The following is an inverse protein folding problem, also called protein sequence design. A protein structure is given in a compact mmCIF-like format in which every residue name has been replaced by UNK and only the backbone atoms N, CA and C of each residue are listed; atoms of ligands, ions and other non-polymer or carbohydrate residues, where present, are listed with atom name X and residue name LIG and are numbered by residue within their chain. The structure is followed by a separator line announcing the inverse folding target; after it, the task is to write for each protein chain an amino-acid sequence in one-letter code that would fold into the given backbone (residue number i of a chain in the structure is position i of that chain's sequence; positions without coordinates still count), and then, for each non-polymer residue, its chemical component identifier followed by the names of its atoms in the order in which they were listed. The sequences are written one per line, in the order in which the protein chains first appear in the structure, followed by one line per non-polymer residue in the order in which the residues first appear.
data_IF_186434196275
#
_entry.id   IF_186434196275
#
_cell.length_a   1.000
_cell.length_b   1.000
_cell.length_c   1.000
_cell.angle_alpha   90.00
_cell.angle_beta   90.00
_cell.angle_gamma   90.00
#
_symmetry.space_group_name_H-M   'P 1'
#
loop_
_entity.id
_entity.type
_entity.pdbx_description
1 polymer ?
#
# COMPACT_ATOMS: atom_id res chain seq x y z
N UNK A 1 -31.46 -40.35 -26.79
CA UNK A 1 -31.14 -38.81 -26.52
C UNK A 1 -30.13 -38.56 -25.11
N UNK A 2 -30.46 -39.31 -24.07
CA UNK A 2 -29.73 -39.08 -22.67
C UNK A 2 -28.45 -39.88 -22.45
N UNK A 3 -28.13 -40.98 -24.12
CA UNK A 3 -26.99 -41.84 -23.70
C UNK A 3 -25.92 -41.26 -24.43
N UNK A 4 -26.83 -40.86 -25.51
CA UNK A 4 -25.45 -39.98 -26.59
C UNK A 4 -25.21 -38.79 -26.00
N UNK A 5 -25.66 -37.66 -25.35
CA UNK A 5 -25.27 -36.77 -24.20
C UNK A 5 -24.29 -37.19 -23.08
N UNK A 6 -24.59 -38.96 -22.47
CA UNK A 6 -23.39 -39.10 -21.57
C UNK A 6 -22.19 -39.21 -22.50
N UNK A 7 -22.32 -39.76 -23.28
CA UNK A 7 -21.12 -40.39 -24.39
C UNK A 7 -20.38 -38.95 -24.80
N UNK A 8 -20.98 -38.24 -25.43
CA UNK A 8 -20.60 -36.69 -25.54
C UNK A 8 -19.81 -36.15 -24.38
N UNK A 9 -20.70 -36.29 -23.29
CA UNK A 9 -19.57 -35.51 -21.73
C UNK A 9 -18.43 -36.70 -21.93
N UNK A 10 -18.33 -37.57 -21.77
CA UNK A 10 -17.63 -38.13 -21.67
C UNK A 10 -16.13 -38.34 -22.47
N UNK A 11 -16.46 -37.89 -23.61
CA UNK A 11 -15.45 -37.45 -24.69
C UNK A 11 -14.58 -36.47 -24.46
N UNK A 12 -15.63 -35.38 -24.70
CA UNK A 12 -15.53 -33.61 -24.31
C UNK A 12 -14.25 -33.40 -23.10
N UNK A 13 -14.63 -34.47 -21.98
CA UNK A 13 -13.82 -34.34 -20.50
C UNK A 13 -12.63 -34.92 -20.59
N UNK A 14 -12.49 -36.29 -21.92
CA UNK A 14 -11.38 -37.10 -21.80
C UNK A 14 -10.37 -36.14 -22.38
N UNK A 15 -10.97 -35.46 -23.72
CA UNK A 15 -10.20 -34.59 -24.60
C UNK A 15 -9.74 -33.43 -23.70
N UNK A 16 -10.32 -32.78 -23.04
CA UNK A 16 -10.02 -31.92 -22.41
C UNK A 16 -8.72 -32.29 -21.54
N UNK A 17 -8.37 -33.25 -20.48
CA UNK A 17 -8.31 -33.93 -19.80
C UNK A 17 -6.62 -34.02 -19.88
N UNK A 18 -6.49 -35.00 -21.56
CA UNK A 18 -5.54 -34.94 -22.50
C UNK A 18 -4.89 -34.19 -22.99
N UNK A 19 -5.77 -32.66 -23.55
CA UNK A 19 -4.90 -31.40 -23.43
C UNK A 19 -4.49 -30.90 -22.14
N UNK A 20 -4.83 -31.20 -20.98
CA UNK A 20 -4.19 -30.46 -19.98
C UNK A 20 -2.80 -31.32 -19.56
N UNK A 21 -3.42 -32.48 -19.65
CA UNK A 21 -1.50 -33.46 -19.70
C UNK A 21 -0.58 -33.11 -20.83
N UNK A 22 -1.41 -32.79 -21.87
CA UNK A 22 -0.24 -32.07 -22.88
C UNK A 22 0.80 -31.00 -22.57
N UNK A 23 -0.23 -29.96 -22.41
CA UNK A 23 0.19 -28.87 -21.72
C UNK A 23 1.50 -28.73 -20.54
N UNK A 24 0.61 -29.67 -19.65
CA UNK A 24 1.33 -29.91 -18.42
C UNK A 24 2.73 -30.53 -18.96
N UNK A 25 3.30 -31.86 -19.55
CA UNK A 25 4.26 -32.22 -20.15
C UNK A 25 4.97 -31.20 -20.71
N UNK A 26 4.57 -30.38 -21.81
CA UNK A 26 5.57 -29.18 -22.53
C UNK A 26 5.58 -27.96 -21.45
N UNK A 27 5.27 -27.96 -19.87
CA UNK A 27 5.55 -26.72 -19.06
C UNK A 27 6.53 -27.56 -18.90
N UNK A 28 6.65 -28.71 -18.38
CA UNK A 28 7.51 -29.19 -17.54
C UNK A 28 8.64 -29.60 -17.87
N UNK A 29 8.35 -29.66 -19.52
CA UNK A 29 9.79 -30.98 -20.07
C UNK A 29 10.57 -30.09 -21.19
N UNK A 30 9.57 -29.27 -21.40
CA UNK A 30 10.39 -28.07 -22.86
C UNK A 30 10.67 -26.88 -21.98
N UNK A 31 9.94 -25.89 -20.92
CA UNK A 31 10.10 -24.73 -20.95
C UNK A 31 10.69 -24.82 -19.21
N UNK A 32 12.31 -25.53 -18.83
CA UNK A 32 12.49 -25.78 -18.16
C UNK A 32 13.15 -24.45 -17.26
N UNK A 33 13.37 -23.92 -15.77
CA UNK A 33 14.19 -23.12 -15.26
C UNK A 33 15.35 -22.90 -16.00
N UNK A 34 16.26 -24.22 -16.12
CA UNK A 34 17.60 -23.91 -16.94
C UNK A 34 17.72 -23.22 -17.95
N UNK A 35 16.48 -23.39 -18.82
CA UNK A 35 16.35 -22.75 -20.13
C UNK A 35 15.66 -21.10 -19.64
N UNK A 36 14.69 -20.70 -19.12
CA UNK A 36 13.99 -19.57 -18.71
C UNK A 36 14.66 -18.32 -18.02
N UNK A 37 15.23 -19.05 -17.17
CA UNK A 37 15.94 -18.41 -16.30
C UNK A 37 16.96 -17.34 -17.28
N UNK A 38 17.96 -17.66 -17.62
CA UNK A 38 19.02 -16.85 -18.24
C UNK A 38 18.23 -16.16 -19.43
N UNK A 39 17.21 -16.50 -20.02
CA UNK A 39 16.47 -15.70 -20.87
C UNK A 39 15.62 -14.18 -20.52
N UNK A 40 15.06 -14.76 -19.40
CA UNK A 40 14.65 -13.23 -18.60
C UNK A 40 15.99 -12.77 -17.78
N UNK A 41 16.84 -13.22 -17.19
CA UNK A 41 17.86 -12.51 -16.49
C UNK A 41 18.53 -11.89 -17.80
N UNK A 42 18.76 -11.93 -18.93
CA UNK A 42 19.24 -11.08 -20.33
C UNK A 42 18.32 -10.02 -20.59
N UNK A 43 17.31 -10.21 -20.93
CA UNK A 43 16.09 -9.52 -20.90
C UNK A 43 15.99 -8.01 -19.72
N UNK A 44 15.88 -8.38 -19.09
CA UNK A 44 16.40 -7.35 -17.60
C UNK A 44 17.35 -6.70 -17.29
N UNK A 45 18.48 -7.16 -17.71
CA UNK A 45 19.88 -7.12 -17.30
C UNK A 45 19.96 -5.83 -18.84
N UNK A 46 19.66 -5.81 -19.54
CA UNK A 46 19.47 -5.32 -21.17
C UNK A 46 18.86 -3.87 -20.96
N UNK A 47 18.31 -4.09 -20.02
CA UNK A 47 16.97 -2.93 -20.01
C UNK A 47 17.02 -2.17 -19.03
N UNK A 48 17.99 -2.47 -17.99
CA UNK A 48 17.72 -1.65 -16.90
C UNK A 48 19.28 -0.76 -16.67
N UNK A 49 19.31 -0.33 -15.88
CA UNK A 49 20.52 0.33 -15.04
C UNK A 49 20.95 -0.23 -13.85
N UNK A 50 20.58 -1.55 -13.69
CA UNK A 50 21.08 -2.36 -12.61
C UNK A 50 21.40 -3.76 -12.45
N UNK A 51 21.94 -4.11 -12.09
CA UNK A 51 22.00 -5.61 -12.18
C UNK A 51 20.87 -6.61 -11.17
N UNK A 52 20.00 -6.97 -12.36
CA UNK A 52 19.58 -8.40 -11.53
C UNK A 52 19.48 -9.48 -11.66
N UNK A 53 19.85 -10.42 -10.69
CA UNK A 53 20.55 -11.96 -10.20
C UNK A 53 19.56 -12.70 -10.04
N UNK A 54 18.80 -13.61 -9.62
CA UNK A 54 17.82 -14.27 -9.19
C UNK A 54 18.40 -16.32 -9.51
N UNK A 55 18.15 -16.86 -8.82
CA UNK A 55 18.19 -18.43 -8.72
C UNK A 55 17.56 -19.18 -9.58
N UNK A 56 16.18 -18.95 -9.89
CA UNK A 56 15.40 -19.87 -10.82
C UNK A 56 13.87 -19.15 -11.17
N UNK A 57 13.48 -19.06 -12.36
CA UNK A 57 12.38 -18.49 -12.64
C UNK A 57 11.49 -19.87 -13.53
N UNK A 58 10.21 -20.12 -12.44
CA UNK A 58 9.77 -21.34 -13.06
C UNK A 58 8.46 -21.22 -13.60
N UNK A 59 7.43 -21.71 -14.88
CA UNK A 59 6.01 -21.50 -14.81
C UNK A 59 5.73 -22.37 -13.93
N UNK A 60 4.29 -21.68 -13.60
CA UNK A 60 3.52 -22.31 -12.86
C UNK A 60 2.09 -22.15 -13.51
N UNK A 61 1.17 -23.72 -13.99
CA UNK A 61 0.26 -23.60 -14.28
C UNK A 61 -0.78 -24.34 -13.31
N UNK A 62 -0.71 -25.46 -12.49
CA UNK A 62 -1.81 -25.56 -11.88
C UNK A 62 -2.04 -24.85 -10.37
N UNK A 63 -1.00 -24.25 -9.82
CA UNK A 63 -1.21 -23.33 -8.97
C UNK A 63 -1.95 -22.25 -9.02
N UNK A 64 -1.93 -21.95 -10.35
CA UNK A 64 -2.30 -20.35 -10.67
C UNK A 64 -3.68 -20.74 -11.49
N UNK A 65 -4.19 -21.74 -11.91
CA UNK A 65 -5.31 -22.50 -12.92
C UNK A 65 -5.83 -21.18 -12.45
N UNK A 66 -6.57 -20.81 -13.61
CA UNK A 66 -6.79 -20.84 -15.51
C UNK A 66 -5.66 -19.61 -15.49
N UNK A 67 -5.00 -19.22 -14.89
CA UNK A 67 -3.78 -18.12 -15.52
C UNK A 67 -2.36 -19.03 -15.72
N UNK A 68 -1.07 -18.30 -16.06
CA UNK A 68 -0.01 -18.68 -16.08
C UNK A 68 0.46 -18.01 -14.72
N UNK A 69 1.45 -18.55 -14.44
CA UNK A 69 2.57 -17.89 -13.23
C UNK A 69 3.80 -18.25 -13.68
N UNK A 70 4.56 -17.06 -13.53
CA UNK A 70 5.53 -17.18 -13.68
C UNK A 70 6.29 -16.79 -11.69
N UNK A 71 6.97 -17.81 -11.43
CA UNK A 71 7.45 -17.88 -10.03
C UNK A 71 9.19 -17.25 -10.02
N UNK A 72 9.62 -16.35 -9.66
CA UNK A 72 11.35 -15.97 -9.73
C UNK A 72 11.50 -16.47 -7.89
N UNK A 73 12.52 -17.23 -7.81
CA UNK A 73 13.05 -17.23 -7.03
C UNK A 73 14.18 -16.85 -6.08
N UNK A 74 14.70 -16.20 -5.22
CA UNK A 74 15.70 -15.53 -4.37
C UNK A 74 16.24 -14.23 -5.55
N UNK A 75 15.47 -13.65 -5.43
CA UNK A 75 15.66 -12.60 -6.68
C UNK A 75 16.32 -11.16 -5.86
N UNK A 76 17.41 -10.68 -6.43
CA UNK A 76 17.92 -9.46 -5.96
C UNK A 76 18.28 -8.21 -7.06
N UNK A 77 18.35 -6.95 -7.29
CA UNK A 77 18.62 -5.94 -7.64
C UNK A 77 19.42 -5.12 -7.05
N UNK A 78 20.41 -4.60 -7.77
CA UNK A 78 21.66 -4.12 -7.52
C UNK A 78 21.69 -2.46 -8.37
N UNK A 79 21.85 -1.67 -8.28
CA UNK A 79 22.26 -0.43 -8.93
C UNK A 79 23.47 -0.01 -9.23
N UNK A 80 23.22 0.58 -10.45
CA UNK A 80 24.59 0.96 -11.34
C UNK A 80 24.50 2.42 -10.76
N UNK A 81 23.58 3.18 -10.01
CA UNK A 81 23.24 4.25 -10.00
C UNK A 81 24.50 5.05 -9.31
N UNK A 82 24.89 4.67 -8.15
CA UNK A 82 25.48 5.17 -7.61
C UNK A 82 27.35 5.03 -7.99
N UNK A 83 28.06 3.95 -8.48
CA UNK A 83 29.11 3.52 -8.37
C UNK A 83 29.27 2.97 -9.33
N UNK A 84 30.33 3.27 -10.00
CA UNK A 84 30.57 3.15 -11.56
C UNK A 84 31.92 1.78 -11.77
N UNK A 85 32.48 1.48 -10.44
CA UNK A 85 33.42 0.66 -10.57
C UNK A 85 33.43 -0.51 -9.10
N UNK A 86 33.01 -0.42 -8.17
CA UNK A 86 33.17 -1.03 -6.87
C UNK A 86 31.72 -1.26 -6.50
N UNK A 87 30.82 -2.87 -5.76
CA UNK A 87 29.93 -3.08 -5.46
C UNK A 87 30.18 -2.24 -4.09
N UNK A 88 28.76 -1.81 -3.29
CA UNK A 88 28.66 -1.61 -2.11
C UNK A 88 27.04 -2.02 -1.62
N UNK A 89 27.48 -1.93 -0.11
CA UNK A 89 25.69 -2.79 0.89
C UNK A 89 24.27 -1.26 -0.25
N UNK A 90 25.18 -0.29 0.00
CA UNK A 90 23.92 1.19 -0.84
C UNK A 90 23.77 0.92 -1.93
N UNK A 91 24.31 -0.46 -3.00
CA UNK A 91 23.84 -0.13 -3.81
C UNK A 91 22.83 -1.54 -4.64
N UNK A 92 22.36 -2.20 -3.47
CA UNK A 92 21.17 -3.04 -3.11
C UNK A 92 20.33 -2.23 -2.41
N UNK A 93 19.27 -2.36 -4.09
CA UNK A 93 18.16 -1.85 -3.83
C UNK A 93 17.00 -2.78 -3.54
N UNK A 94 16.71 -4.07 -4.01
CA UNK A 94 15.81 -4.80 -4.03
C UNK A 94 16.20 -6.44 -3.48
N UNK A 95 15.85 -6.91 -2.51
CA UNK A 95 16.08 -8.55 -2.53
C UNK A 95 14.40 -9.50 -2.33
N UNK A 96 14.14 -10.35 -2.62
CA UNK A 96 13.18 -11.12 -2.22
C UNK A 96 13.13 -13.23 -2.21
N UNK A 97 13.05 -13.47 -1.37
CA UNK A 97 12.53 -15.34 -1.43
C UNK A 97 11.99 -15.57 -2.66
N UNK A 98 10.40 -15.00 -2.48
CA UNK A 98 9.97 -15.32 -3.67
C UNK A 98 8.82 -14.15 -4.84
N UNK A 99 9.03 -14.25 -5.76
CA UNK A 99 7.98 -13.56 -6.39
C UNK A 99 6.90 -14.18 -7.83
N UNK A 100 6.04 -14.28 -7.33
CA UNK A 100 5.11 -14.47 -8.18
C UNK A 100 4.14 -13.66 -8.60
N UNK A 101 4.07 -13.88 -10.23
CA UNK A 101 3.17 -12.72 -11.28
C UNK A 101 2.64 -14.02 -11.94
N UNK A 102 1.20 -13.52 -12.03
CA UNK A 102 0.48 -14.31 -12.81
C UNK A 102 -0.33 -12.91 -13.81
N UNK A 103 -0.38 -14.04 -14.85
CA UNK A 103 -1.12 -13.39 -16.21
C UNK A 103 -1.87 -14.35 -16.67
N UNK A 104 -2.45 -13.59 -17.99
CA UNK A 104 -3.98 -13.66 -18.49
C UNK A 104 -3.16 -14.02 -20.07
N UNK A 105 -3.08 -15.64 -20.45
CA UNK A 105 -2.56 -15.91 -21.55
C UNK A 105 -3.45 -15.75 -23.06
N UNK A 106 -4.54 -15.24 -22.54
CA UNK A 106 -5.69 -15.26 -23.61
C UNK A 106 -5.54 -13.70 -24.21
N UNK A 107 -5.95 -12.62 -22.83
CA UNK A 107 -6.10 -11.44 -23.39
C UNK A 107 -4.40 -11.06 -24.23
N UNK A 108 -3.40 -11.66 -24.02
CA UNK A 108 -2.29 -11.44 -24.60
C UNK A 108 -2.61 -12.14 -26.05
N UNK A 109 -2.97 -13.48 -26.28
CA UNK A 109 -3.11 -14.03 -27.42
C UNK A 109 -4.19 -13.28 -28.08
N UNK A 110 -5.66 -12.71 -27.64
CA UNK A 110 -6.78 -12.40 -28.30
C UNK A 110 -6.90 -10.52 -28.89
N UNK A 111 -6.41 -10.28 -27.60
CA UNK A 111 -6.09 -8.36 -27.57
C UNK A 111 -4.68 -7.82 -27.52
N UNK A 112 -3.31 -8.29 -27.77
CA UNK A 112 -1.90 -8.17 -27.63
C UNK A 112 -1.72 -7.40 -26.35
N UNK A 113 -2.49 -7.88 -25.09
CA UNK A 113 -2.84 -7.00 -23.99
C UNK A 113 -2.15 -7.95 -22.79
N UNK A 114 -1.47 -7.23 -22.07
CA UNK A 114 -0.57 -8.16 -21.04
C UNK A 114 -1.57 -7.82 -19.76
N UNK A 115 -2.56 -8.38 -19.24
CA UNK A 115 -3.10 -8.31 -18.37
C UNK A 115 -2.07 -9.08 -17.14
N UNK A 116 -2.09 -8.71 -15.83
CA UNK A 116 -0.76 -8.75 -14.69
C UNK A 116 -2.47 -9.58 -13.85
N UNK A 117 -2.62 -10.57 -13.10
CA UNK A 117 -3.81 -10.78 -12.28
C UNK A 117 -3.40 -10.54 -10.80
N UNK A 118 -2.53 -10.85 -10.67
CA UNK A 118 -1.38 -10.84 -9.16
C UNK A 118 -0.17 -11.03 -9.68
N UNK A 119 0.37 -9.96 -8.66
CA UNK A 119 1.81 -9.97 -8.22
C UNK A 119 1.74 -9.92 -6.95
N UNK A 120 2.83 -10.98 -6.35
CA UNK A 120 3.12 -11.57 -4.54
C UNK A 120 4.26 -11.96 -4.36
N UNK A 121 4.86 -10.49 -3.37
CA UNK A 121 6.61 -10.97 -3.12
C UNK A 121 6.39 -11.35 -1.96
N UNK A 122 7.22 -12.22 -1.05
CA UNK A 122 7.45 -12.42 0.28
C UNK A 122 8.83 -12.91 0.34
N UNK A 123 8.95 -12.45 1.82
CA UNK A 123 10.40 -11.60 2.83
C UNK A 123 10.95 -11.05 1.62
N UNK A 124 10.49 -9.56 1.53
CA UNK A 124 11.07 -8.60 0.77
C UNK A 124 11.79 -7.64 1.49
N UNK A 125 13.30 -7.34 0.71
CA UNK A 125 13.92 -6.26 1.72
C UNK A 125 14.44 -5.15 0.48
N UNK A 126 13.86 -3.69 0.90
CA UNK A 126 14.11 -2.84 0.20
C UNK A 126 14.86 -1.94 0.61
N UNK A 127 16.08 -1.16 0.29
CA UNK A 127 16.77 -0.53 0.57
C UNK A 127 17.02 0.60 -0.33
N UNK A 128 16.04 1.61 -0.09
CA UNK A 128 16.20 2.98 -0.94
C UNK A 128 17.21 3.92 -0.45
N UNK A 129 18.16 4.38 -0.99
CA UNK A 129 19.35 5.00 -0.45
C UNK A 129 19.65 6.37 -1.95
N UNK A 130 19.87 7.06 -1.32
CA UNK A 130 20.13 8.62 -1.91
C UNK A 130 21.21 9.08 -1.45
N UNK A 131 22.64 9.34 -1.94
CA UNK A 131 23.54 9.97 -1.48
C UNK A 131 23.68 11.42 -1.15
N UNK A 132 24.33 12.41 -0.27
CA UNK A 132 24.61 13.36 -0.33
C UNK A 132 24.66 14.48 -1.51
N UNK A 133 25.23 13.84 -2.91
CA UNK A 133 24.90 14.83 -4.00
C UNK A 133 23.74 14.29 -4.72
N UNK A 134 22.85 13.78 -4.30
CA UNK A 134 21.40 13.58 -4.85
C UNK A 134 21.11 12.50 -5.62
N UNK A 135 22.29 11.62 -5.86
CA UNK A 135 21.94 10.22 -6.31
C UNK A 135 21.42 9.41 -5.41
N UNK A 136 20.70 8.37 -6.55
CA UNK A 136 19.71 7.01 -5.58
C UNK A 136 20.23 6.19 -6.26
N UNK A 137 19.97 4.96 -5.62
CA UNK A 137 19.98 3.45 -6.09
C UNK A 137 18.64 3.12 -6.90
N UNK A 138 17.69 3.80 -6.32
CA UNK A 138 16.50 3.45 -7.03
C UNK A 138 16.32 4.05 -8.44
N UNK A 139 17.28 4.51 -8.98
CA UNK A 139 17.26 5.30 -10.28
C UNK A 139 17.78 4.08 -11.30
N UNK A 140 16.87 2.88 -11.27
CA UNK A 140 17.56 1.67 -12.05
C UNK A 140 16.52 1.98 -13.55
N UNK A 141 15.78 2.67 -13.96
CA UNK A 141 15.66 2.98 -15.37
C UNK A 141 16.91 3.47 -16.36
N UNK A 142 17.26 3.18 -17.55
CA UNK A 142 18.09 3.62 -18.48
C UNK A 142 17.37 4.68 -19.10
N UNK A 143 18.16 5.84 -18.90
CA UNK A 143 17.52 7.52 -19.56
C UNK A 143 17.71 6.90 -20.98
N UNK A 144 16.34 7.08 -21.82
CA UNK A 144 15.92 6.74 -23.36
C UNK A 144 16.48 7.74 -23.66
N UNK A 145 17.49 7.73 -24.72
CA UNK A 145 18.37 8.54 -25.56
C UNK A 145 16.87 9.08 -26.70
N UNK A 146 16.75 9.74 -26.09
CA UNK A 146 16.14 10.49 -27.57
C UNK A 146 16.81 10.89 -28.00
N UNK A 147 17.03 9.55 -29.47
CA UNK A 147 17.28 10.07 -30.68
C UNK A 147 16.44 9.15 -31.51
N UNK A 148 15.38 8.62 -31.74
CA UNK A 148 14.79 8.11 -32.78
C UNK A 148 14.01 8.77 -33.59
N UNK A 149 14.62 9.35 -34.76
CA UNK A 149 13.48 9.70 -35.91
C UNK A 149 12.30 9.21 -35.87
N UNK A 150 11.20 9.20 -36.11
CA UNK A 150 10.07 8.98 -36.11
C UNK A 150 9.12 8.07 -37.51
N UNK A 151 10.41 7.46 -37.57
CA UNK A 151 9.82 6.70 -39.03
C UNK A 151 11.36 5.04 -39.62
N UNK A 152 10.72 4.54 -38.26
CA UNK A 152 10.56 2.96 -38.43
C UNK A 152 9.41 2.26 -37.62
N UNK A 153 8.78 1.34 -38.37
CA UNK A 153 7.75 0.52 -37.31
C UNK A 153 8.15 -0.16 -36.42
N UNK A 154 8.44 0.76 -35.21
CA UNK A 154 8.02 0.02 -33.55
C UNK A 154 7.42 -0.66 -33.39
N UNK A 155 7.27 -1.95 -33.44
CA UNK A 155 6.57 -2.98 -33.09
C UNK A 155 6.36 -2.13 -31.85
N UNK A 156 5.54 -1.18 -31.12
CA UNK A 156 5.11 -0.29 -30.37
C UNK A 156 4.12 -1.70 -29.23
N UNK A 157 4.87 -2.36 -28.38
CA UNK A 157 4.92 -2.91 -26.92
C UNK A 157 4.10 -2.16 -26.22
N UNK A 158 2.67 -1.76 -26.73
CA UNK A 158 1.49 -0.78 -26.44
C UNK A 158 0.86 -1.84 -25.49
N UNK A 159 1.16 -3.05 -24.42
CA UNK A 159 1.19 -3.49 -23.67
C UNK A 159 0.00 -2.59 -22.04
N UNK A 160 -1.08 -2.05 -22.28
CA UNK A 160 -1.33 -2.11 -20.93
C UNK A 160 -1.47 -2.97 -20.17
N UNK A 161 -0.49 -2.69 -18.89
CA UNK A 161 -0.38 -3.23 -18.01
C UNK A 161 -1.75 -3.31 -17.02
N UNK A 162 -2.73 -3.85 -16.86
CA UNK A 162 -3.58 -3.69 -15.61
C UNK A 162 -3.15 -4.91 -14.56
N UNK A 163 -2.91 -4.18 -13.21
CA UNK A 163 -3.07 -5.00 -12.06
C UNK A 163 -3.86 -4.81 -11.56
N UNK A 164 -4.47 -6.34 -10.91
CA UNK A 164 -5.47 -6.36 -9.97
C UNK A 164 -5.50 -6.90 -8.55
N UNK A 165 -4.21 -7.47 -8.28
CA UNK A 165 -3.99 -7.48 -6.95
C UNK A 165 -2.44 -7.60 -6.75
N UNK A 166 -1.97 -6.64 -5.99
CA UNK A 166 -0.92 -6.87 -5.58
C UNK A 166 -0.14 -7.60 -4.11
N UNK A 167 0.26 -8.29 -3.75
CA UNK A 167 0.65 -8.60 -2.14
C UNK A 167 2.16 -8.84 -1.74
N UNK A 168 2.53 -7.92 -0.85
CA UNK A 168 3.78 -7.54 -0.23
C UNK A 168 3.73 -8.76 1.13
N UNK A 169 4.51 -9.47 1.38
CA UNK A 169 4.62 -10.30 2.74
C UNK A 169 6.23 -10.25 3.31
N UNK A 170 5.71 -9.79 4.65
CA UNK A 170 7.13 -9.77 5.53
C UNK A 170 7.70 -8.89 4.76
N UNK A 171 7.91 -7.65 4.21
CA UNK A 171 8.78 -6.90 3.82
C UNK A 171 9.22 -6.06 5.05
N UNK A 172 10.89 -6.01 4.70
CA UNK A 172 11.66 -4.85 5.36
C UNK A 172 11.80 -3.74 4.39
N UNK A 173 11.56 -2.45 4.55
CA UNK A 173 11.55 -1.51 4.07
C UNK A 173 12.22 -0.11 4.38
N UNK A 174 13.57 0.24 3.77
CA UNK A 174 14.19 1.42 4.82
C UNK A 174 14.66 2.20 3.29
N UNK A 175 14.25 3.63 3.89
CA UNK A 175 14.26 4.58 3.14
C UNK A 175 15.60 5.63 3.81
N UNK A 176 16.62 5.80 3.24
CA UNK A 176 17.63 6.62 3.98
C UNK A 176 18.51 7.85 2.81
N UNK A 177 17.73 8.73 2.75
CA UNK A 177 18.04 9.92 1.71
C UNK A 177 19.07 10.53 2.79
N UNK A 178 20.39 10.69 2.60
CA UNK A 178 21.02 11.76 3.02
C UNK A 178 21.41 12.92 2.70
N UNK A 179 21.27 13.10 1.54
CA UNK A 179 20.84 14.67 0.81
C UNK A 179 19.42 15.53 1.42
N UNK A 180 18.40 14.46 2.17
CA UNK A 180 17.14 15.55 3.11
C UNK A 180 17.45 15.67 4.46
N UNK A 181 18.73 14.37 5.14
CA UNK A 181 18.84 14.18 6.28
C UNK A 181 17.23 13.46 6.61
N UNK A 182 16.10 12.25 5.68
CA UNK A 182 15.75 11.65 5.95
C UNK A 182 15.95 10.43 6.37
N UNK A 183 15.60 9.41 7.62
CA UNK A 183 15.83 8.10 7.44
C UNK A 183 14.60 7.81 8.12
N UNK A 184 13.25 6.60 7.31
CA UNK A 184 12.82 5.66 7.77
C UNK A 184 13.58 4.12 7.94
N UNK A 185 12.44 3.80 8.57
CA UNK A 185 12.49 1.96 8.25
C UNK A 185 11.29 1.51 9.13
N UNK A 186 10.34 0.23 7.89
CA UNK A 186 9.57 -0.21 8.54
C UNK A 186 9.74 -1.30 8.29
N UNK A 187 9.65 -2.30 9.63
CA UNK A 187 9.39 -3.79 9.74
C UNK A 187 8.33 -4.64 9.21
N UNK A 188 8.93 -5.48 9.08
CA UNK A 188 7.76 -7.20 8.65
C UNK A 188 6.44 -6.10 8.31
N UNK A 189 6.40 -5.89 7.33
CA UNK A 189 5.45 -5.02 6.24
C UNK A 189 4.31 -6.10 5.58
N UNK A 190 3.40 -6.02 5.38
CA UNK A 190 2.13 -7.03 4.58
C UNK A 190 1.36 -6.05 4.48
N UNK A 191 1.43 -6.38 2.89
CA UNK A 191 0.36 -5.01 2.04
C UNK A 191 -0.31 -6.25 0.77
N UNK A 192 -1.83 -5.52 0.91
CA UNK A 192 -2.59 -6.65 0.26
C UNK A 192 -3.52 -5.32 -0.60
N UNK A 193 -3.05 -5.55 -1.51
CA UNK A 193 -4.45 -4.06 -2.60
C UNK A 193 -4.83 -4.95 -3.92
N UNK A 194 -6.04 -4.42 -3.41
CA UNK A 194 -7.13 -5.16 -4.94
C UNK A 194 -7.44 -3.98 -5.39
N UNK A 195 -7.47 -4.08 -6.85
CA UNK A 195 -8.29 -2.90 -7.57
C UNK A 195 -8.75 -3.79 -8.86
N UNK A 196 -10.22 -2.62 -9.03
CA UNK A 196 -10.90 -3.48 -9.73
C UNK A 196 -11.72 -2.60 -10.22
N UNK A 197 -11.18 -2.39 -11.66
CA UNK A 197 -11.53 -1.32 -13.11
C UNK A 197 -12.92 -2.15 -13.55
N UNK A 198 -13.72 -0.69 -13.12
CA UNK A 198 -15.18 -1.10 -14.50
C UNK A 198 -15.52 0.14 -15.15
N UNK A 199 -16.20 0.20 -16.26
CA UNK A 199 -16.98 0.77 -16.44
C UNK A 199 -17.79 1.58 -15.96
N UNK A 200 -16.94 2.98 -15.40
CA UNK A 200 -17.95 4.34 -14.56
C UNK A 200 -17.30 4.41 -13.06
N UNK A 201 -16.85 3.05 -12.75
CA UNK A 201 -16.67 2.50 -11.23
C UNK A 201 -15.81 1.80 -10.71
N UNK A 202 -14.74 2.39 -10.43
CA UNK A 202 -13.68 1.07 -9.70
C UNK A 202 -13.40 1.88 -8.17
N UNK A 203 -13.22 0.10 -7.91
CA UNK A 203 -12.48 -0.41 -6.26
C UNK A 203 -11.43 -0.38 -6.24
N UNK A 204 -11.10 -0.16 -4.92
CA UNK A 204 -9.48 -0.13 -4.22
C UNK A 204 -9.61 -0.76 -2.65
N UNK A 205 -9.60 -2.01 -2.48
CA UNK A 205 -9.61 -2.66 -0.90
C UNK A 205 -7.93 -2.00 -0.90
N UNK A 206 -7.77 -2.21 0.02
CA UNK A 206 -6.47 -2.25 1.04
C UNK A 206 -6.09 -2.60 1.97
N UNK A 207 -5.79 -3.59 2.64
CA UNK A 207 -4.67 -3.95 3.85
C UNK A 207 -3.11 -3.56 3.69
N UNK A 208 -2.85 -3.20 5.13
CA UNK A 208 -1.46 -2.75 5.15
C UNK A 208 -1.61 -3.00 6.73
N UNK A 209 -0.68 -3.82 7.39
CA UNK A 209 -0.06 -4.31 8.81
C UNK A 209 1.68 -4.04 8.84
N UNK A 210 1.76 -3.20 9.90
CA UNK A 210 3.43 -3.73 10.07
C UNK A 210 4.11 -4.06 11.37
N UNK A 211 5.20 -4.49 12.17
CA UNK A 211 5.51 -4.59 13.48
C UNK A 211 5.82 -3.17 13.88
N UNK A 212 6.42 -2.50 13.50
CA UNK A 212 7.08 -1.45 13.75
C UNK A 212 7.59 -0.39 12.56
N UNK A 213 7.24 0.82 12.75
CA UNK A 213 7.65 2.24 12.12
C UNK A 213 8.99 2.81 12.80
N UNK A 214 10.09 3.19 11.96
CA UNK A 214 11.30 4.25 12.85
C UNK A 214 11.34 5.57 12.00
N UNK A 215 11.22 6.51 12.62
CA UNK A 215 11.77 7.93 11.67
C UNK A 215 12.08 9.02 11.79
N UNK A 216 12.84 9.19 11.32
CA UNK A 216 13.96 9.96 11.77
C UNK A 216 14.12 11.58 10.49
N UNK A 217 14.24 12.67 10.98
CA UNK A 217 14.37 13.82 10.45
C UNK A 217 15.30 14.55 10.93
N UNK A 218 16.24 15.11 10.22
CA UNK A 218 17.55 15.65 10.90
C UNK A 218 18.20 15.56 12.05
N UNK A 219 18.46 14.20 12.32
CA UNK A 219 18.98 13.61 13.09
C UNK A 219 18.20 13.57 14.80
N UNK A 220 16.56 13.97 14.42
CA UNK A 220 15.57 13.87 15.50
C UNK A 220 14.62 12.93 14.95
N UNK A 221 14.58 11.63 16.19
CA UNK A 221 13.19 10.68 16.16
C UNK A 221 11.95 11.08 16.22
N UNK A 222 11.09 11.78 15.25
CA UNK A 222 10.03 11.77 15.27
C UNK A 222 9.12 9.98 15.44
N UNK A 223 9.10 9.34 14.89
CA UNK A 223 8.65 8.37 15.28
C UNK A 223 9.40 7.14 15.43
N UNK A 224 8.87 6.54 16.84
CA UNK A 224 9.58 5.53 17.50
C UNK A 224 8.47 4.18 17.77
N UNK A 225 9.05 2.92 17.47
CA UNK A 225 8.21 1.74 17.55
C UNK A 225 7.13 1.53 17.65
N UNK A 226 6.61 2.45 16.20
CA UNK A 226 4.79 2.05 15.77
C UNK A 226 4.64 0.84 15.09
N UNK A 227 3.94 0.53 15.59
CA UNK A 227 2.73 -0.65 14.76
C UNK A 227 1.37 -0.02 14.28
N UNK A 228 1.30 -0.42 13.40
CA UNK A 228 -0.09 -0.31 12.17
C UNK A 228 -0.52 -0.83 11.60
N UNK A 229 -2.13 -0.88 11.43
CA UNK A 229 -2.76 -1.43 10.72
C UNK A 229 -3.70 -0.83 10.24
N UNK A 230 -3.86 -1.19 8.92
CA UNK A 230 -4.68 0.24 8.00
C UNK A 230 -5.55 -0.57 7.03
N UNK A 231 -6.91 -1.08 7.22
CA UNK A 231 -8.01 -1.51 6.41
C UNK A 231 -8.90 -0.47 5.75
N UNK A 232 -8.84 -0.53 4.57
CA UNK A 232 -10.19 0.75 3.88
C UNK A 232 -10.50 -0.27 2.61
N UNK A 233 -11.92 0.26 1.85
CA UNK A 233 -12.97 -0.11 0.86
C UNK A 233 -12.90 1.61 0.35
N UNK A 234 -12.32 1.62 -0.76
CA UNK A 234 -12.65 2.95 -1.30
C UNK A 234 -13.21 2.91 -2.94
N UNK A 235 -14.15 3.42 -3.05
CA UNK A 235 -14.83 3.15 -4.61
C UNK A 235 -14.73 4.58 -5.19
N UNK A 236 -14.51 4.72 -6.26
CA UNK A 236 -14.14 5.85 -7.07
C UNK A 236 -15.62 6.00 -8.49
N UNK A 237 -16.26 6.77 -8.23
CA UNK A 237 -17.41 6.81 -9.21
C UNK A 237 -16.73 7.87 -9.73
N UNK A 238 -16.28 7.94 -11.37
CA UNK A 238 -15.50 8.68 -12.36
C UNK A 238 -16.62 9.41 -13.02
N UNK A 239 -17.76 9.00 -13.12
CA UNK A 239 -18.44 9.73 -13.45
C UNK A 239 -19.19 11.55 -13.12
N UNK A 240 -18.99 10.89 -11.66
CA UNK A 240 -19.75 11.87 -10.76
C UNK A 240 -18.35 12.71 -10.19
N UNK A 241 -17.16 11.95 -9.83
CA UNK A 241 -15.87 12.22 -9.96
C UNK A 241 -16.19 12.08 -7.76
N UNK A 242 -16.94 11.32 -7.09
CA UNK A 242 -17.45 11.12 -5.85
C UNK A 242 -16.64 9.66 -5.59
N UNK A 243 -16.10 9.90 -4.08
CA UNK A 243 -15.19 9.16 -3.24
C UNK A 243 -15.69 8.69 -2.24
N UNK A 244 -15.73 7.12 -2.29
CA UNK A 244 -16.58 6.76 -0.64
C UNK A 244 -16.06 6.18 -0.40
N UNK A 245 -15.43 6.31 1.61
CA UNK A 245 -14.95 5.37 1.85
C UNK A 245 -15.80 4.01 2.77
N UNK A 246 -15.37 3.31 3.07
CA UNK A 246 -16.29 2.06 3.28
C UNK A 246 -14.93 0.91 4.25
N UNK A 247 -15.27 0.83 5.52
CA UNK A 247 -15.10 -0.19 6.25
C UNK A 247 -13.65 0.48 6.66
N UNK A 248 -13.11 1.66 6.31
CA UNK A 248 -12.54 2.35 6.94
C UNK A 248 -11.43 2.37 8.47
N UNK A 249 -10.67 1.63 8.70
CA UNK A 249 -9.70 1.19 10.35
C UNK A 249 -8.70 1.33 9.83
N UNK A 250 -7.94 2.33 10.64
CA UNK A 250 -6.42 2.51 11.29
C UNK A 250 -5.99 2.17 13.08
N UNK A 251 -5.33 1.42 12.44
CA UNK A 251 -5.15 1.07 14.24
C UNK A 251 -3.51 1.49 14.32
N UNK A 252 -2.78 2.31 15.04
CA UNK A 252 -1.94 2.51 15.55
C UNK A 252 -1.62 2.57 16.73
N UNK A 253 -0.71 1.15 17.34
CA UNK A 253 -0.22 1.20 18.85
C UNK A 253 -1.58 1.01 19.83
N UNK A 254 -2.60 0.06 19.18
CA UNK A 254 -4.04 -0.06 20.36
C UNK A 254 -5.10 0.98 20.09
N UNK A 255 -4.44 2.59 19.20
CA UNK A 255 -5.70 3.49 19.61
C UNK A 255 -6.18 3.31 17.72
N UNK A 256 -7.39 3.25 17.62
CA UNK A 256 -8.32 2.99 16.63
C UNK A 256 -8.97 4.06 15.96
N UNK A 257 -9.07 4.14 14.94
CA UNK A 257 -9.72 5.41 14.05
C UNK A 257 -10.46 5.02 13.02
N UNK A 258 -11.83 5.25 13.23
CA UNK A 258 -12.82 4.36 11.76
C UNK A 258 -13.28 5.64 11.17
N UNK A 259 -12.94 5.73 10.03
CA UNK A 259 -13.71 6.63 8.49
C UNK A 259 -14.50 6.44 7.71
N UNK A 260 -15.64 6.67 7.83
CA UNK A 260 -16.54 6.25 6.18
C UNK A 260 -17.29 7.53 5.90
N UNK A 261 -17.52 7.59 4.90
CA UNK A 261 -18.88 8.25 3.99
C UNK A 261 -18.11 8.61 2.52
N UNK A 262 -18.57 9.82 2.45
CA UNK A 262 -18.37 10.12 0.52
C UNK A 262 -17.19 11.80 1.07
N UNK A 263 -16.40 12.08 0.02
CA UNK A 263 -15.60 13.38 -0.39
C UNK A 263 -15.94 13.49 -2.30
N UNK A 264 -16.25 14.40 -2.77
CA UNK A 264 -16.25 14.85 -4.19
C UNK A 264 -15.18 15.98 -4.44
N UNK A 265 -14.38 16.34 -4.79
CA UNK A 265 -13.31 17.01 -5.76
C UNK A 265 -13.67 18.01 -7.06
N UNK A 266 -13.96 19.02 -6.67
CA UNK A 266 -14.49 20.21 -7.98
C UNK A 266 -13.56 20.67 -8.26
N UNK A 267 -12.89 20.63 -9.26
CA UNK A 267 -11.16 21.29 -9.67
C UNK A 267 -11.73 22.00 -10.30
N UNK A 268 -12.52 23.07 -10.56
CA UNK A 268 -13.34 24.16 -11.32
C UNK A 268 -13.39 25.40 -10.37
N UNK A 269 -13.82 24.62 -9.20
CA UNK A 269 -14.58 25.53 -7.91
C UNK A 269 -13.21 25.39 -6.81
N UNK A 270 -12.37 24.29 -7.00
CA UNK A 270 -11.34 24.33 -6.14
C UNK A 270 -11.42 23.69 -4.65
N UNK A 271 -12.74 23.19 -4.48
CA UNK A 271 -13.42 22.82 -3.33
C UNK A 271 -13.58 21.54 -3.23
N UNK A 272 -13.77 20.58 -1.99
CA UNK A 272 -14.18 19.49 -1.53
C UNK A 272 -14.94 19.41 -1.08
N UNK A 273 -16.40 18.46 -1.58
CA UNK A 273 -18.03 18.77 -0.77
C UNK A 273 -17.65 17.35 -0.14
N UNK A 274 -17.79 17.21 1.22
CA UNK A 274 -17.71 15.83 1.91
C UNK A 274 -18.49 15.79 3.20
N UNK A 275 -19.09 14.93 3.37
CA UNK A 275 -19.65 14.01 4.55
C UNK A 275 -19.21 12.90 5.13
N UNK A 276 -18.32 12.51 5.93
CA UNK A 276 -17.38 12.18 6.69
C UNK A 276 -17.86 11.43 7.98
N UNK A 277 -17.92 10.51 8.34
CA UNK A 277 -18.32 10.18 9.61
C UNK A 277 -16.54 9.58 10.30
N UNK A 278 -16.35 9.78 11.62
CA UNK A 278 -15.10 9.82 12.56
C UNK A 278 -15.45 8.87 13.75
N UNK A 279 -14.76 8.10 13.93
CA UNK A 279 -14.56 7.73 15.41
C UNK A 279 -13.32 7.36 15.67
N UNK A 280 -12.37 7.59 17.15
CA UNK A 280 -11.77 6.93 17.76
C UNK A 280 -11.80 6.42 19.21
N UNK A 281 -11.09 5.06 19.28
CA UNK A 281 -11.26 4.65 20.63
C UNK A 281 -9.67 4.33 20.74
N UNK A 282 -9.30 5.11 22.03
CA UNK A 282 -8.09 4.41 22.60
C UNK A 282 -8.05 4.06 24.13
N UNK A 283 -8.38 2.71 24.14
CA UNK A 283 -8.33 1.99 25.39
C UNK A 283 -7.56 2.65 27.15
N UNK A 284 -6.29 2.90 26.32
CA UNK A 284 -5.47 4.15 27.32
C UNK A 284 -5.21 4.91 26.56
N UNK A 285 -4.69 5.98 27.23
CA UNK A 285 -3.75 7.65 27.12
C UNK A 285 -2.48 6.86 26.36
N UNK A 286 -1.88 6.45 27.48
CA UNK A 286 -0.40 5.59 27.51
C UNK A 286 0.20 5.74 26.27
N UNK A 287 -0.48 4.86 25.18
CA UNK A 287 0.41 4.41 23.87
C UNK A 287 0.14 6.07 22.87
N UNK A 288 -0.88 6.76 23.38
CA UNK A 288 -0.78 8.16 22.67
C UNK A 288 0.70 8.99 23.13
N UNK A 289 0.94 8.81 23.98
CA UNK A 289 1.41 9.77 25.09
C UNK A 289 2.93 9.63 24.76
N UNK A 290 3.64 8.11 24.44
CA UNK A 290 4.70 7.24 23.98
C UNK A 290 4.85 7.71 21.90
N UNK A 291 3.73 7.92 21.87
CA UNK A 291 4.33 8.25 20.43
C UNK A 291 4.34 10.25 20.28
N UNK A 292 4.19 10.60 20.95
CA UNK A 292 5.19 11.97 20.99
C UNK A 292 6.49 11.83 21.10
N UNK A 293 6.84 12.71 20.30
CA UNK A 293 8.47 12.96 19.74
C UNK A 293 9.42 13.44 21.51
N UNK A 294 10.28 13.19 21.73
CA UNK A 294 10.29 13.26 22.76
C UNK A 294 11.18 15.27 22.55
N UNK A 295 11.16 15.52 21.54
CA UNK A 295 11.47 17.01 21.11
C UNK A 295 10.47 18.29 21.96
N UNK A 296 9.19 17.38 21.68
CA UNK A 296 7.81 18.09 21.80
C UNK A 296 7.78 18.01 23.57
N UNK A 297 8.08 16.91 23.82
CA UNK A 297 7.77 16.51 25.38
C UNK A 297 9.28 16.49 26.09
N UNK A 298 9.68 18.36 26.08
CA UNK A 298 11.41 17.80 27.05
C UNK A 298 11.10 17.52 28.35
N UNK A 299 11.80 16.55 29.19
CA UNK A 299 11.76 16.70 30.14
C UNK A 299 9.60 16.12 30.76
N UNK A 300 8.94 16.21 29.60
CA UNK A 300 7.09 16.03 30.22
C UNK A 300 7.58 14.23 30.97
N UNK A 301 7.74 14.41 32.23
CA UNK A 301 7.36 13.30 33.34
C UNK A 301 5.60 13.06 33.33
N UNK A 302 4.78 13.16 32.33
CA UNK A 302 3.35 13.19 31.94
C UNK A 302 3.01 11.50 32.26
N UNK A 303 2.30 10.97 33.16
CA UNK A 303 1.73 9.73 32.86
C UNK A 303 -0.06 10.08 32.82
N UNK A 304 -0.61 9.15 32.08
CA UNK A 304 -1.80 9.46 31.88
C UNK A 304 -2.48 8.18 31.44
N UNK A 305 -3.58 7.80 31.92
CA UNK A 305 -4.58 6.59 31.84
C UNK A 305 -6.25 6.98 31.91
N UNK A 306 -6.44 5.87 31.10
CA UNK A 306 -8.02 6.00 30.78
C UNK A 306 -8.24 6.08 29.75
N UNK A 307 -9.51 5.95 29.69
CA UNK A 307 -10.18 5.43 28.47
C UNK A 307 -10.80 7.00 27.46
N UNK A 308 -10.58 7.00 26.15
CA UNK A 308 -10.73 8.16 25.42
C UNK A 308 -11.69 7.75 24.11
N UNK A 309 -12.88 8.06 23.81
CA UNK A 309 -13.54 7.81 23.00
C UNK A 309 -13.81 9.47 22.03
N UNK A 310 -13.37 9.41 20.62
CA UNK A 310 -14.23 10.12 19.93
C UNK A 310 -14.61 10.21 18.92
N UNK A 311 -16.01 10.82 18.43
CA UNK A 311 -17.01 10.52 17.76
C UNK A 311 -17.05 11.45 17.02
N UNK A 312 -17.47 11.91 15.72
CA UNK A 312 -17.98 12.87 14.79
C UNK A 312 -18.58 12.86 13.74
N UNK A 313 -19.07 13.79 12.87
CA UNK A 313 -19.10 14.15 11.66
C UNK A 313 -18.49 15.59 10.92
N UNK A 314 -17.86 15.21 9.76
CA UNK A 314 -17.40 16.51 9.29
C UNK A 314 -18.81 16.45 7.84
N UNK A 315 -19.16 17.65 7.59
CA UNK A 315 -20.53 17.80 6.61
C UNK A 315 -20.58 18.99 5.64
N UNK A 316 -20.15 19.30 4.29
CA UNK A 316 -19.95 20.38 4.19
C UNK A 316 -18.89 20.80 2.67
N UNK A 317 -18.69 21.59 2.73
CA UNK A 317 -17.77 22.23 1.65
C UNK A 317 -16.81 22.75 2.20
N UNK A 318 -15.47 22.09 1.72
CA UNK A 318 -14.29 22.99 1.97
C UNK A 318 -13.78 23.57 0.69
N UNK A 319 -12.96 24.41 0.98
CA UNK A 319 -12.13 25.49 -0.08
C UNK A 319 -12.12 27.11 0.12
N UNK A 320 -11.90 27.83 -0.51
CA UNK A 320 -11.58 29.26 -0.17
C UNK A 320 -12.74 30.05 0.53
N UNK A 321 -12.54 30.34 1.67
CA UNK A 321 -14.24 30.90 2.32
C UNK A 321 -14.63 30.25 2.28
N UNK A 322 -14.54 28.91 2.24
CA UNK A 322 -15.64 27.74 2.55
C UNK A 322 -15.53 26.61 3.81
N UNK A 323 -16.08 26.52 5.06
CA UNK A 323 -15.48 25.79 5.77
C UNK A 323 -16.74 24.65 6.30
N UNK A 324 -16.51 23.14 6.13
CA UNK A 324 -17.78 21.98 6.69
C UNK A 324 -18.28 22.54 7.87
N UNK A 325 -18.99 21.93 8.55
CA UNK A 325 -19.80 21.83 9.92
C UNK A 325 -18.90 20.50 10.55
N UNK A 326 -18.61 20.92 11.85
CA UNK A 326 -18.35 19.63 12.45
C UNK A 326 -18.97 19.49 14.06
N UNK A 327 -19.43 18.24 13.75
CA UNK A 327 -20.03 17.72 14.99
C UNK A 327 -18.67 16.83 15.74
N UNK A 328 -18.30 16.99 16.91
CA UNK A 328 -17.43 16.23 18.19
C UNK A 328 -18.12 16.17 19.41
N UNK A 329 -17.68 14.50 19.73
CA UNK A 329 -17.78 14.41 20.90
C UNK A 329 -17.07 13.63 21.19
N UNK A 330 -16.25 13.63 22.57
CA UNK A 330 -15.64 13.37 23.09
C UNK A 330 -15.85 12.46 24.74
N UNK A 331 -15.84 11.58 24.81
CA UNK A 331 -15.68 10.69 25.95
C UNK A 331 -14.31 10.65 26.55
N UNK A 332 -14.55 10.95 27.97
CA UNK A 332 -13.01 10.18 29.16
C UNK A 332 -13.73 9.22 30.30
N UNK A 333 -12.90 8.41 30.15
CA UNK A 333 -13.53 7.35 31.15
C UNK A 333 -12.19 7.19 32.05
N UNK A 334 -12.29 6.95 33.76
CA UNK A 334 -11.68 7.00 34.33
C UNK A 334 -10.11 7.88 34.06
N UNK A 335 -10.06 8.50 33.92
CA UNK A 335 -9.00 9.24 33.50
C UNK A 335 -7.92 9.43 34.81
N UNK A 336 -6.93 9.48 34.69
CA UNK A 336 -5.83 9.65 35.75
C UNK A 336 -4.56 10.81 34.98
N UNK A 337 -4.21 11.46 35.24
CA UNK A 337 -3.35 12.31 35.35
C UNK A 337 -2.09 12.94 36.22
N UNK A 338 -0.41 12.46 35.77
CA UNK A 338 0.10 13.05 36.65
C UNK A 338 1.25 13.60 36.36
N UNK A 339 1.43 14.97 36.08
CA UNK A 339 2.97 15.72 36.13
C UNK A 339 4.21 15.81 37.28
N UNK A 340 4.97 15.12 37.03
CA UNK A 340 6.19 14.77 37.97
C UNK A 340 7.07 15.57 38.89
N UNK A 341 6.40 16.76 38.28
CA UNK A 341 7.19 18.41 38.93
C UNK A 341 5.83 19.05 39.33
N UNK A 342 4.57 18.20 39.66
CA UNK A 342 3.40 18.86 40.76
C UNK A 342 3.36 17.54 41.76
N UNK A 343 3.10 18.03 43.25
CA UNK A 343 2.69 16.84 44.09
C UNK A 343 1.58 16.26 44.16
N UNK A 344 1.13 16.61 43.75
CA UNK A 344 -0.56 16.12 43.09
C UNK A 344 -0.87 15.59 41.98
N UNK A 345 -1.65 14.81 41.48
CA UNK A 345 -2.13 14.24 40.29
C UNK A 345 -3.62 14.75 40.02
N UNK A 346 -4.27 13.89 39.00
CA UNK A 346 -5.88 14.33 38.53
C UNK A 346 -6.28 12.71 38.44
N UNK A 347 -7.10 12.51 39.40
CA UNK A 347 -7.61 10.78 39.22
C UNK A 347 -9.23 11.06 39.02
N UNK A 348 -9.31 9.56 38.85
CA UNK A 348 -10.63 8.97 38.51
C UNK A 348 -12.06 10.37 37.52
N UNK A 349 -11.17 10.93 36.61
CA UNK A 349 -12.15 11.88 36.20
C UNK A 349 -12.97 11.11 35.08
N UNK A 350 -14.03 11.53 34.88
CA UNK A 350 -14.76 11.26 34.24
C UNK A 350 -15.41 12.20 33.09
N UNK A 351 -15.58 12.71 31.71
CA UNK A 351 -16.02 13.71 31.13
C UNK A 351 -16.85 13.39 30.10
N UNK A 352 -17.65 14.27 29.48
CA UNK A 352 -18.28 14.46 27.88
C UNK A 352 -18.14 15.54 27.84
N UNK A 353 -17.61 15.94 26.54
CA UNK A 353 -17.60 16.85 25.48
C UNK A 353 -18.13 16.52 24.76
N UNK A 354 -19.62 17.42 24.07
CA UNK A 354 -20.48 17.61 22.70
C UNK A 354 -20.29 19.01 22.27
N UNK A 355 -20.07 19.02 20.91
CA UNK A 355 -19.88 20.08 20.12
C UNK A 355 -20.40 20.43 19.04
N UNK A 356 -21.07 20.84 18.65
CA UNK A 356 -21.10 21.08 17.17
C UNK A 356 -20.82 23.27 16.74
N UNK A 357 -19.96 22.65 15.92
CA UNK A 357 -19.60 24.18 14.72
C UNK A 357 -19.70 24.25 13.32
N UNK A 358 -20.77 25.49 13.45
CA UNK A 358 -20.92 25.81 12.05
C UNK A 358 -20.28 27.23 11.33
N UNK A 359 -19.31 26.82 11.27
CA UNK A 359 -18.65 28.55 10.59
C UNK A 359 -18.82 29.40 9.85
N UNK A 360 -19.98 28.63 9.05
CA UNK A 360 -20.42 28.91 7.59
C UNK A 360 -22.40 29.94 8.09
N UNK A 361 -22.52 29.43 9.21
CA UNK A 361 -23.43 30.32 10.06
C UNK A 361 -25.01 29.00 9.70
N UNK A 362 -25.02 28.34 8.91
CA UNK A 362 -26.03 27.88 8.49
C UNK A 362 -26.92 26.93 9.68
N UNK A 363 -26.51 26.31 10.61
CA UNK A 363 -27.18 26.31 12.09
C UNK A 363 -26.67 26.80 13.58
N UNK A 364 -26.98 26.71 14.41
CA UNK A 364 -26.48 27.71 15.61
C UNK A 364 -24.85 26.48 16.01
N UNK A 365 -23.82 27.09 16.43
CA UNK A 365 -23.29 26.27 17.26
C UNK A 365 -23.26 26.49 18.26
N UNK A 366 -22.95 24.90 19.03
CA UNK A 366 -22.89 24.90 20.20
C UNK A 366 -21.81 23.74 21.09
N UNK A 367 -21.56 24.29 22.31
CA UNK A 367 -20.44 23.79 23.17
C UNK A 367 -20.53 23.41 24.25
N UNK A 368 -20.93 22.04 24.91
CA UNK A 368 -21.37 21.31 26.02
C UNK A 368 -20.29 20.60 26.90
N UNK A 369 -20.11 20.53 28.01
CA UNK A 369 -18.89 20.09 29.00
C UNK A 369 -20.10 19.75 30.42
N UNK A 370 -19.66 18.06 30.76
CA UNK A 370 -20.40 17.40 31.61
C UNK A 370 -19.14 16.91 32.34
N UNK A 371 -18.49 17.20 33.36
CA UNK A 371 -17.69 16.75 34.08
C UNK A 371 -17.84 16.19 35.33
#
# INVERSE_FOLDING_TARGET
VKKTLKISGITLGTVLLVLLVAIAFVINFIVTPKKLTPVVLDAANQTLNAHLDMESVELTFFSTFPQFGLKVKNGSLVSKALNDSSWCKTDSLLSFKECVLTVNPIAYLTENRIVVHNLSLEEVAVYAYRNKTGKANWEVTRASVDTIPADTASTDFNSEIDIRNIELKHANLVFDDRNTDIYSRIDDANLKLRLSLTKGVSTLGLKFDNKNILFWQQGELLVNKIATSLRTDIMVDRQTAVWKLKDTELDVNGIRLDVNGAFRRDTVAKTIGMDLEYGLHAPSMEPGLRMIPKSYVKDSKVSAKGEVTVSGRVRGVYGDKKLPAVSLKIGIKEASAQYKGLPYGIDEVTADFDAYVDLMRHQPSYLNLKI
#
